data_IF_355260193893
#
_entry.id   IF_355260193893
#
_cell.length_a   1.000
_cell.length_b   1.000
_cell.length_c   1.000
_cell.angle_alpha   90.00
_cell.angle_beta   90.00
_cell.angle_gamma   90.00
#
_symmetry.space_group_name_H-M   'P 1'
#
loop_
_entity.id
_entity.type
_entity.pdbx_description
1 polymer ?
#
# COMPACT_ATOMS: atom_id res chain seq x y z
N UNK A 1 4.16 -26.42 11.09
CA UNK A 1 2.75 -26.21 12.13
C UNK A 1 2.77 -25.31 13.21
N UNK A 2 2.61 -24.51 13.69
CA UNK A 2 2.96 -23.47 14.75
C UNK A 2 1.42 -23.19 15.32
N UNK A 3 1.70 -23.02 16.41
CA UNK A 3 0.87 -22.69 17.77
C UNK A 3 0.91 -21.04 18.48
N UNK A 4 0.26 -20.30 18.97
CA UNK A 4 0.33 -18.98 18.99
C UNK A 4 -0.92 -19.35 20.25
N UNK A 5 -0.62 -18.46 21.65
CA UNK A 5 -1.82 -18.45 22.67
C UNK A 5 -1.43 -16.58 22.78
N UNK A 6 -3.03 -15.97 22.45
CA UNK A 6 -2.95 -15.02 22.37
C UNK A 6 -3.91 -14.31 23.73
N UNK A 7 -3.05 -12.95 24.58
CA UNK A 7 -4.14 -12.60 25.79
C UNK A 7 -5.42 -12.35 25.23
N UNK A 8 -5.37 -11.40 24.02
CA UNK A 8 -6.62 -10.77 23.65
C UNK A 8 -6.49 -10.76 22.38
N UNK A 9 -7.39 -10.84 21.64
CA UNK A 9 -7.41 -10.98 20.05
C UNK A 9 -8.94 -10.60 19.33
N UNK A 10 -8.48 -9.70 18.20
CA UNK A 10 -9.32 -9.35 17.43
C UNK A 10 -9.78 -10.81 16.48
N UNK A 11 -10.85 -11.13 16.71
CA UNK A 11 -10.95 -12.67 15.88
C UNK A 11 -12.51 -12.05 14.96
N UNK A 12 -12.84 -13.16 13.46
CA UNK A 12 -13.66 -12.69 13.21
C UNK A 12 -14.58 -13.76 13.88
N UNK A 13 -16.09 -12.53 14.00
CA UNK A 13 -17.43 -13.55 14.37
C UNK A 13 -18.05 -13.71 13.78
N UNK A 14 -19.12 -15.01 13.72
CA UNK A 14 -19.69 -15.45 12.93
C UNK A 14 -20.78 -14.35 11.77
N UNK A 15 -20.97 -13.66 11.48
CA UNK A 15 -21.22 -12.74 10.90
C UNK A 15 -19.76 -12.28 10.13
N UNK A 16 -18.71 -12.46 10.33
CA UNK A 16 -17.38 -11.93 9.70
C UNK A 16 -16.80 -10.44 10.43
N UNK A 17 -17.42 -9.94 11.09
CA UNK A 17 -17.21 -8.64 11.87
C UNK A 17 -16.55 -9.00 12.69
N UNK A 18 -15.18 -8.12 13.11
CA UNK A 18 -14.27 -8.08 13.88
C UNK A 18 -14.55 -7.73 15.47
N UNK A 19 -14.33 -8.53 16.21
CA UNK A 19 -14.47 -8.78 17.58
C UNK A 19 -13.28 -9.13 18.68
N UNK A 20 -13.30 -8.14 19.76
CA UNK A 20 -12.04 -8.87 20.83
C UNK A 20 -11.97 -10.42 21.40
N UNK A 21 -11.65 -10.91 21.67
CA UNK A 21 -12.09 -12.40 22.48
C UNK A 21 -10.39 -12.42 23.25
N UNK A 22 -11.05 -12.76 24.36
CA UNK A 22 -10.13 -13.39 25.92
C UNK A 22 -9.52 -14.45 25.49
N UNK A 23 -8.07 -14.55 25.68
CA UNK A 23 -7.56 -16.22 25.84
C UNK A 23 -7.48 -16.94 24.69
N UNK A 24 -6.73 -16.59 23.96
CA UNK A 24 -7.75 -16.85 21.90
C UNK A 24 -6.05 -17.88 21.63
N UNK A 25 -6.38 -19.32 21.25
CA UNK A 25 -5.34 -20.07 20.76
C UNK A 25 -5.50 -20.51 19.59
N UNK A 26 -4.49 -20.23 18.98
CA UNK A 26 -4.22 -20.54 17.17
C UNK A 26 -3.27 -21.50 16.96
N UNK A 27 -4.20 -22.48 15.76
CA UNK A 27 -3.48 -23.24 15.38
C UNK A 27 -3.17 -23.15 13.98
N UNK A 28 -1.77 -23.42 13.21
CA UNK A 28 -1.34 -22.88 11.97
C UNK A 28 -0.87 -23.96 11.24
N UNK A 29 -1.47 -24.15 9.81
CA UNK A 29 -0.11 -24.99 8.82
C UNK A 29 0.04 -24.38 7.63
N UNK A 30 1.25 -24.45 7.47
CA UNK A 30 1.44 -23.63 5.85
C UNK A 30 1.33 -22.21 5.76
N UNK A 31 1.51 -21.23 6.82
CA UNK A 31 0.95 -19.81 6.90
C UNK A 31 -0.09 -19.85 6.86
N UNK A 32 -1.20 -20.22 7.24
CA UNK A 32 -2.46 -20.09 7.64
C UNK A 32 -3.31 -21.06 8.69
N UNK A 33 -4.12 -20.28 9.33
CA UNK A 33 -4.85 -20.28 10.17
C UNK A 33 -5.96 -21.34 10.25
N UNK A 34 -5.43 -22.56 11.02
CA UNK A 34 -6.25 -23.93 10.47
C UNK A 34 -7.43 -23.91 12.00
N UNK A 35 -7.02 -23.13 13.15
CA UNK A 35 -7.89 -23.54 13.85
C UNK A 35 -8.17 -21.98 15.12
N UNK A 36 -9.23 -21.60 16.04
CA UNK A 36 -9.75 -19.91 16.61
C UNK A 36 -10.03 -20.59 17.62
N UNK A 37 -9.60 -20.80 18.74
CA UNK A 37 -10.29 -21.49 20.15
C UNK A 37 -10.21 -20.00 20.83
N UNK A 38 -11.33 -19.44 21.02
CA UNK A 38 -11.61 -18.30 22.20
C UNK A 38 -11.51 -19.30 23.60
N UNK A 39 -11.38 -18.61 24.67
CA UNK A 39 -11.26 -18.66 26.32
C UNK A 39 -10.35 -20.15 26.47
N UNK A 40 -9.05 -20.15 25.46
CA UNK A 40 -8.36 -21.18 25.87
C UNK A 40 -7.33 -20.53 27.08
N UNK A 41 -6.95 -21.71 27.61
CA UNK A 41 -5.86 -21.43 28.54
C UNK A 41 -4.30 -21.90 27.93
N UNK A 42 -3.40 -21.14 28.19
CA UNK A 42 -2.11 -21.50 26.76
C UNK A 42 -1.65 -22.64 27.45
N UNK A 43 -0.80 -23.71 26.08
CA UNK A 43 -0.49 -24.94 26.26
C UNK A 43 0.99 -25.12 26.24
N UNK A 44 1.91 -25.84 26.70
CA UNK A 44 3.30 -26.71 26.55
C UNK A 44 3.32 -26.17 25.17
N UNK A 45 4.19 -24.99 24.34
CA UNK A 45 4.61 -25.45 22.89
C UNK A 45 4.01 -23.93 22.41
N UNK A 46 2.97 -23.72 22.96
CA UNK A 46 2.47 -22.01 22.64
C UNK A 46 3.56 -21.00 22.61
N UNK A 47 3.81 -20.08 21.77
CA UNK A 47 3.91 -19.12 21.40
C UNK A 47 3.27 -17.91 21.82
N UNK A 48 3.47 -17.62 23.03
CA UNK A 48 2.59 -16.03 23.76
C UNK A 48 2.78 -15.15 23.31
N UNK A 49 1.98 -14.38 23.05
CA UNK A 49 1.37 -13.35 22.59
C UNK A 49 0.74 -12.35 23.55
N UNK A 50 1.36 -11.34 24.01
CA UNK A 50 1.10 -10.63 25.41
C UNK A 50 0.68 -9.60 24.79
N UNK A 51 -0.88 -8.83 25.18
CA UNK A 51 -1.17 -7.72 24.73
C UNK A 51 -2.71 -8.42 23.81
N UNK A 52 -2.75 -6.94 23.03
CA UNK A 52 -3.91 -7.59 21.87
C UNK A 52 -3.57 -7.51 20.36
N UNK A 53 -4.04 -8.98 20.37
CA UNK A 53 -3.37 -9.41 18.70
C UNK A 53 -4.42 -8.88 17.79
N UNK A 54 -3.65 -8.23 16.83
CA UNK A 54 -4.65 -8.01 15.56
C UNK A 54 -4.44 -8.65 14.21
N UNK A 55 -5.08 -8.84 13.05
CA UNK A 55 -4.38 -9.08 11.91
C UNK A 55 -3.38 -7.52 11.48
N UNK A 56 -2.78 -8.18 10.98
CA UNK A 56 -1.69 -7.13 9.86
C UNK A 56 -1.67 -6.51 9.41
N UNK A 57 -1.27 -5.04 9.41
CA UNK A 57 -1.81 -4.09 8.27
C UNK A 57 -1.52 -4.65 6.83
N UNK A 58 -2.38 -4.45 5.73
CA UNK A 58 -2.00 -4.56 4.07
C UNK A 58 -1.68 -2.88 3.52
N UNK A 59 -0.42 -3.17 3.06
CA UNK A 59 -0.35 -1.49 3.13
C UNK A 59 -0.49 -1.59 0.91
N UNK A 60 -1.88 -0.71 0.40
CA UNK A 60 -2.52 -0.33 -0.39
C UNK A 60 -1.83 0.05 -1.42
N UNK A 61 -0.38 0.93 -1.31
CA UNK A 61 0.09 1.84 -2.00
C UNK A 61 1.36 2.13 -1.36
N UNK A 62 2.31 2.26 -2.20
CA UNK A 62 4.27 2.63 -1.81
C UNK A 62 4.30 2.95 -2.71
N UNK A 63 5.41 3.40 -2.58
CA UNK A 63 6.81 4.19 -3.71
C UNK A 63 7.77 3.86 -2.73
N UNK A 64 8.63 3.35 -2.70
CA UNK A 64 9.75 2.97 -1.54
C UNK A 64 11.10 3.52 -1.59
N UNK A 65 11.07 4.26 -2.89
CA UNK A 65 12.57 5.03 -3.25
C UNK A 65 12.03 6.42 -3.08
N UNK A 66 10.31 6.87 -2.46
CA UNK A 66 10.47 7.71 -1.94
C UNK A 66 10.84 7.99 -0.78
N UNK A 67 10.99 7.00 0.04
CA UNK A 67 11.29 7.21 1.46
C UNK A 67 12.48 7.98 1.53
N UNK A 68 13.57 8.26 0.66
CA UNK A 68 14.52 9.33 0.85
C UNK A 68 14.30 10.52 1.12
N UNK A 69 12.89 10.60 0.76
CA UNK A 69 12.54 12.27 0.99
C UNK A 69 12.33 12.78 2.22
N UNK A 70 11.01 11.65 2.81
CA UNK A 70 11.46 12.17 4.36
C UNK A 70 12.03 12.54 5.39
N UNK A 71 11.33 14.21 6.04
CA UNK A 71 12.27 15.29 6.56
C UNK A 71 13.96 15.87 5.77
N UNK A 72 13.25 15.70 4.61
CA UNK A 72 14.37 16.35 3.26
C UNK A 72 13.95 18.10 2.38
N UNK A 73 12.62 17.80 2.55
CA UNK A 73 11.73 18.47 1.39
C UNK A 73 10.95 20.11 1.79
N UNK A 74 11.10 20.31 3.03
CA UNK A 74 10.16 21.16 3.75
C UNK A 74 10.98 22.06 4.47
N UNK A 75 11.95 22.49 3.65
CA UNK A 75 13.35 24.21 3.37
C UNK A 75 12.86 25.04 3.01
N UNK A 76 12.80 26.25 3.34
CA UNK A 76 11.78 27.12 3.39
C UNK A 76 10.24 27.22 2.88
N UNK A 77 9.38 27.40 1.76
CA UNK A 77 7.82 27.49 2.04
C UNK A 77 8.06 25.80 0.69
N UNK A 78 8.37 25.06 0.74
CA UNK A 78 8.57 23.58 0.25
C UNK A 78 7.29 23.81 -0.69
N UNK A 79 7.00 23.72 -1.78
CA UNK A 79 5.71 23.14 -1.91
C UNK A 79 6.32 21.84 -2.96
N UNK A 80 4.85 21.68 -3.92
CA UNK A 80 4.77 20.13 -4.66
C UNK A 80 6.27 19.87 -5.73
N UNK A 81 6.65 21.70 -6.07
CA UNK A 81 7.58 21.47 -7.33
C UNK A 81 8.80 21.46 -6.86
N UNK A 82 9.10 21.94 -5.47
CA UNK A 82 10.78 21.38 -4.73
C UNK A 82 10.73 19.82 -4.31
N UNK A 83 9.46 19.48 -4.00
CA UNK A 83 9.28 18.02 -3.53
C UNK A 83 9.68 17.40 -4.73
N UNK A 84 8.97 17.56 -6.20
CA UNK A 84 9.00 16.88 -7.57
C UNK A 84 10.63 16.81 -7.74
N UNK A 85 11.31 18.25 -7.61
CA UNK A 85 12.28 17.74 -8.11
C UNK A 85 13.25 17.52 -7.25
N UNK A 86 13.53 17.17 -6.50
CA UNK A 86 13.67 16.27 -5.24
C UNK A 86 13.85 14.75 -5.54
N UNK A 87 12.67 14.34 -5.86
CA UNK A 87 12.13 13.18 -5.95
C UNK A 87 12.83 12.49 -7.38
N UNK A 88 13.07 13.91 -8.46
CA UNK A 88 13.83 13.28 -9.72
C UNK A 88 15.09 13.08 -9.71
N UNK A 89 16.41 13.88 -8.83
CA UNK A 89 17.16 13.70 -8.44
C UNK A 89 18.00 12.45 -7.44
N UNK A 90 16.29 12.08 -6.55
CA UNK A 90 17.11 10.91 -5.70
C UNK A 90 16.74 9.82 -7.01
N UNK A 91 15.67 9.51 -7.77
CA UNK A 91 15.01 8.48 -8.72
C UNK A 91 16.49 8.33 -9.48
N UNK A 92 17.03 9.62 -10.56
CA UNK A 92 18.55 9.26 -10.75
C UNK A 92 19.60 9.03 -9.98
N UNK A 93 19.57 8.89 -9.19
CA UNK A 93 20.67 7.93 -8.11
C UNK A 93 20.56 6.06 -7.97
N UNK A 94 19.44 6.02 -7.98
CA UNK A 94 19.08 4.83 -7.86
C UNK A 94 19.62 3.90 -8.72
N UNK A 95 20.34 2.69 -8.55
CA UNK A 95 20.85 1.41 -9.17
C UNK A 95 20.12 0.25 -8.78
N UNK A 96 19.87 -0.81 -9.44
CA UNK A 96 19.17 -1.92 -8.80
C UNK A 96 19.55 -2.58 -7.51
N UNK A 97 21.51 -2.41 -7.21
CA UNK A 97 21.55 -2.72 -6.26
C UNK A 97 21.47 -1.44 -5.02
N UNK A 98 21.64 -0.31 -4.89
CA UNK A 98 21.00 0.73 -4.33
C UNK A 98 19.59 0.62 -3.97
N UNK A 99 18.51 0.15 -5.09
CA UNK A 99 17.56 0.10 -4.80
C UNK A 99 16.75 -1.08 -3.77
N UNK A 100 17.25 -2.30 -4.42
CA UNK A 100 17.23 -3.22 -3.53
C UNK A 100 17.56 -3.14 -1.93
N UNK A 101 18.61 -2.52 -1.68
CA UNK A 101 19.33 -1.93 -0.32
C UNK A 101 18.02 -1.28 0.19
N UNK A 102 17.47 -0.07 -0.29
CA UNK A 102 16.56 0.93 -0.15
C UNK A 102 15.08 0.25 0.69
N UNK A 103 15.05 -0.69 -0.48
CA UNK A 103 13.87 -1.19 -0.26
C UNK A 103 13.80 -2.00 0.62
N UNK A 104 14.50 -3.02 1.15
CA UNK A 104 14.86 -3.88 2.12
C UNK A 104 14.60 -3.17 3.37
N UNK A 105 15.16 -1.84 3.73
CA UNK A 105 15.27 -1.14 4.65
C UNK A 105 13.65 -0.68 4.65
N UNK A 106 13.17 -0.51 3.90
CA UNK A 106 11.44 0.31 3.99
C UNK A 106 10.76 -0.59 4.12
N UNK A 107 10.81 -2.00 3.70
CA UNK A 107 9.58 -3.06 3.55
C UNK A 107 10.35 -3.61 5.19
N UNK A 108 11.56 -3.45 5.66
CA UNK A 108 11.44 -4.14 7.37
C UNK A 108 11.18 -3.12 7.90
N UNK A 109 11.04 -1.46 7.84
CA UNK A 109 10.44 -0.46 8.62
C UNK A 109 8.95 -0.24 8.82
N UNK A 110 8.29 -1.23 7.49
CA UNK A 110 6.79 -1.91 7.28
C UNK A 110 6.36 -2.70 8.38
N UNK A 111 7.36 -4.05 7.91
CA UNK A 111 6.78 -4.83 9.23
C UNK A 111 7.13 -4.87 10.83
N UNK A 112 8.19 -3.84 10.97
CA UNK A 112 8.20 -3.74 12.36
C UNK A 112 7.06 -2.28 12.74
N UNK A 113 6.56 -1.91 11.78
CA UNK A 113 5.67 -0.80 12.02
C UNK A 113 3.85 -1.62 12.54
N UNK A 114 3.36 -2.88 11.72
CA UNK A 114 2.68 -3.66 11.70
C UNK A 114 1.63 -4.20 10.17
N UNK A 115 2.72 -3.92 9.22
CA UNK A 115 2.34 -4.15 7.86
C UNK A 115 2.94 -5.89 7.36
N UNK A 116 1.69 -6.18 6.66
CA UNK A 116 2.53 -8.08 6.41
C UNK A 116 2.82 -7.57 4.68
N UNK A 117 1.75 -6.76 4.19
CA UNK A 117 1.49 -6.75 2.84
C UNK A 117 1.56 -5.42 2.30
N UNK A 118 2.17 -5.49 0.70
CA UNK A 118 2.98 -4.10 0.11
C UNK A 118 2.28 -4.14 -1.33
N UNK A 119 1.64 -2.84 -1.64
CA UNK A 119 1.47 -2.93 -3.24
C UNK A 119 2.43 -1.82 -3.64
N UNK A 120 3.61 -2.58 -4.14
CA UNK A 120 4.38 -1.42 -4.51
C UNK A 120 4.46 -0.82 -5.82
N UNK A 121 3.84 0.45 -6.49
CA UNK A 121 3.81 1.64 -7.25
C UNK A 121 5.11 1.70 -7.85
N UNK A 122 5.24 1.15 -9.01
CA UNK A 122 7.24 0.97 -9.47
C UNK A 122 6.94 1.57 -10.82
N UNK A 123 7.73 2.77 -10.96
CA UNK A 123 7.85 2.75 -12.14
C UNK A 123 9.51 3.45 -12.74
N UNK A 124 10.11 3.24 -11.68
CA UNK A 124 11.76 3.18 -12.08
C UNK A 124 11.76 2.01 -12.95
N UNK A 125 11.99 1.88 -14.61
CA UNK A 125 12.85 0.67 -15.21
C UNK A 125 13.85 0.67 -15.96
N UNK A 126 14.36 1.72 -16.20
CA UNK A 126 15.39 2.15 -16.74
C UNK A 126 16.44 2.65 -16.36
N UNK A 127 17.52 2.26 -16.75
CA UNK A 127 19.04 3.86 -16.46
C UNK A 127 18.41 4.94 -16.68
N UNK A 128 18.98 5.98 -16.21
CA UNK A 128 18.99 7.26 -16.04
C UNK A 128 18.87 7.63 -17.55
N UNK A 129 19.03 7.46 -18.51
CA UNK A 129 19.29 7.98 -19.88
C UNK A 129 18.14 7.22 -20.57
N UNK A 130 17.35 6.23 -20.20
CA UNK A 130 16.49 6.01 -20.66
C UNK A 130 16.41 4.01 -20.89
N UNK A 131 17.78 3.57 -21.05
CA UNK A 131 18.53 2.18 -21.73
C UNK A 131 17.76 1.32 -20.69
N UNK A 132 17.84 -0.09 -21.22
CA UNK A 132 17.12 -0.84 -20.51
C UNK A 132 18.67 -0.99 -19.91
N UNK A 133 18.40 -1.83 -18.53
CA UNK A 133 19.14 -2.62 -18.03
C UNK A 133 19.60 -3.97 -18.60
N UNK A 134 21.28 -4.74 -18.62
CA UNK A 134 21.83 -5.82 -19.13
C UNK A 134 21.00 -6.59 -18.98
N UNK A 135 20.42 -6.81 -17.67
CA UNK A 135 19.39 -8.07 -17.18
C UNK A 135 18.14 -7.43 -17.13
N UNK A 136 17.53 -8.33 -17.66
CA UNK A 136 16.01 -7.99 -18.17
C UNK A 136 15.04 -7.74 -16.30
N UNK A 137 14.30 -7.01 -16.08
CA UNK A 137 13.52 -6.39 -14.65
C UNK A 137 14.64 -5.77 -13.88
N UNK A 138 15.63 -5.89 -13.83
CA UNK A 138 16.70 -5.70 -12.76
C UNK A 138 15.87 -5.13 -11.80
N UNK A 139 15.58 -3.64 -12.05
CA UNK A 139 14.51 -2.97 -10.91
C UNK A 139 13.45 -3.38 -10.43
N UNK A 140 12.80 -4.22 -10.87
CA UNK A 140 11.63 -5.79 -10.81
C UNK A 140 12.27 -6.27 -9.53
N UNK A 141 13.19 -6.74 -10.40
CA UNK A 141 13.42 -7.95 -9.44
C UNK A 141 14.47 -7.38 -7.92
N UNK A 142 15.21 -6.58 -7.92
CA UNK A 142 15.62 -6.09 -6.79
C UNK A 142 14.07 -5.48 -5.88
N UNK A 143 13.51 -4.88 -5.92
CA UNK A 143 12.02 -5.05 -4.95
C UNK A 143 11.69 -6.29 -4.95
N UNK A 144 11.64 -6.99 -5.53
CA UNK A 144 11.17 -8.56 -5.44
C UNK A 144 12.04 -9.21 -4.33
N UNK A 145 13.20 -9.24 -4.47
CA UNK A 145 14.53 -9.53 -3.56
C UNK A 145 14.56 -8.63 -2.40
N UNK A 146 14.10 -7.80 -1.94
CA UNK A 146 13.93 -6.69 -0.61
C UNK A 146 13.00 -7.12 -0.16
N UNK A 147 11.69 -7.30 -1.01
CA UNK A 147 10.42 -7.92 0.02
C UNK A 147 10.64 -9.33 0.56
N UNK A 148 11.22 -10.45 -0.53
CA UNK A 148 11.66 -11.53 0.48
C UNK A 148 12.77 -11.61 1.55
N UNK A 149 13.71 -10.30 1.32
CA UNK A 149 14.55 -10.36 2.36
C UNK A 149 13.79 -9.75 3.74
N UNK A 150 13.24 -8.89 3.98
CA UNK A 150 12.04 -8.60 5.09
C UNK A 150 11.20 -9.38 5.15
N UNK A 151 10.55 -10.74 4.47
CA UNK A 151 9.80 -11.17 4.44
C UNK A 151 8.34 -10.62 4.45
N UNK A 152 7.95 -9.75 3.89
CA UNK A 152 6.90 -8.99 3.57
C UNK A 152 6.06 -9.35 2.30
N UNK A 153 4.43 -9.12 1.86
CA UNK A 153 4.51 -9.94 0.57
C UNK A 153 4.11 -9.01 -0.15
N UNK A 154 4.33 -9.07 -1.69
CA UNK A 154 4.59 -7.60 -2.51
C UNK A 154 3.58 -8.27 -3.75
N UNK A 155 2.98 -7.43 -3.81
CA UNK A 155 2.17 -7.17 -5.38
C UNK A 155 2.83 -5.84 -5.96
N UNK A 156 3.67 -6.22 -6.94
CA UNK A 156 4.52 -5.39 -7.54
C UNK A 156 4.04 -5.24 -9.09
N UNK A 157 3.06 -3.57 -8.81
CA UNK A 157 2.60 -2.75 -9.70
C UNK A 157 3.64 -2.07 -10.66
N UNK A 158 3.89 -3.05 -11.52
CA UNK A 158 4.49 -2.84 -13.03
C UNK A 158 3.69 -0.80 -13.73
N UNK A 159 4.11 -0.25 -13.88
CA UNK A 159 3.63 0.93 -14.36
C UNK A 159 4.10 1.69 -15.64
N UNK A 160 3.05 1.66 -16.04
CA UNK A 160 2.49 2.36 -17.16
C UNK A 160 3.42 4.20 -17.60
N UNK A 161 3.98 4.64 -18.39
CA UNK A 161 4.13 5.65 -18.55
C UNK A 161 4.66 6.55 -19.68
N UNK A 162 4.00 6.84 -20.26
CA UNK A 162 4.42 7.59 -21.62
C UNK A 162 4.14 9.09 -22.08
N UNK A 163 4.12 9.76 -21.28
CA UNK A 163 3.96 11.18 -21.49
C UNK A 163 4.35 11.83 -20.47
N UNK A 164 4.82 13.24 -20.48
CA UNK A 164 5.32 14.24 -19.36
C UNK A 164 4.07 14.94 -18.51
N UNK A 165 3.11 15.20 -19.56
CA UNK A 165 1.49 15.54 -19.17
C UNK A 165 0.55 15.03 -20.08
N UNK A 166 -0.76 15.95 -20.35
CA UNK A 166 -0.96 15.73 -21.13
C UNK A 166 -0.72 16.75 -22.34
N UNK A 167 -0.88 16.04 -23.37
CA UNK A 167 -0.14 16.10 -24.57
C UNK A 167 1.51 16.87 -24.43
N UNK A 168 2.05 16.33 -23.77
CA UNK A 168 3.53 16.54 -23.25
C UNK A 168 4.22 15.23 -23.16
N UNK A 169 5.80 15.47 -24.22
CA UNK A 169 6.40 14.65 -24.15
C UNK A 169 7.38 14.26 -23.14
N UNK A 170 7.82 13.19 -22.20
CA UNK A 170 9.03 12.87 -21.14
C UNK A 170 9.97 14.14 -21.23
N UNK A 171 9.93 14.20 -20.28
CA UNK A 171 10.96 15.11 -19.39
C UNK A 171 12.45 14.49 -19.62
N UNK A 172 13.30 14.69 -19.90
CA UNK A 172 14.51 14.09 -19.72
C UNK A 172 14.87 13.32 -18.71
N UNK A 173 14.37 13.77 -17.42
CA UNK A 173 14.34 13.39 -15.62
C UNK A 173 13.49 11.86 -16.14
N UNK A 174 12.12 12.09 -16.67
CA UNK A 174 11.38 10.80 -16.95
C UNK A 174 11.59 9.90 -17.65
N UNK A 175 12.71 10.11 -18.56
CA UNK A 175 12.88 9.06 -19.61
C UNK A 175 13.21 7.68 -18.97
N UNK A 176 13.64 7.57 -17.47
CA UNK A 176 13.74 6.10 -17.23
C UNK A 176 12.60 5.79 -17.01
N UNK A 177 11.52 6.25 -16.43
CA UNK A 177 10.12 5.98 -16.23
C UNK A 177 9.36 5.37 -17.69
N UNK A 178 9.70 6.23 -18.63
CA UNK A 178 9.23 5.97 -19.62
C UNK A 178 9.20 4.56 -20.62
N UNK A 179 7.83 4.03 -21.04
CA UNK A 179 7.77 3.17 -22.15
C UNK A 179 8.11 3.64 -23.93
N UNK A 180 8.31 2.72 -24.40
CA UNK A 180 8.39 3.21 -25.90
C UNK A 180 7.17 3.51 -26.12
N UNK A 181 5.80 2.56 -26.09
CA UNK A 181 4.36 2.55 -25.87
C UNK A 181 3.73 1.56 -24.95
N UNK A 182 2.76 1.36 -25.33
CA UNK A 182 1.47 0.76 -24.47
C UNK A 182 2.17 -0.61 -25.07
N UNK A 183 2.32 -1.01 -26.09
CA UNK A 183 2.61 -2.80 -26.58
C UNK A 183 3.83 -3.26 -25.65
N UNK A 184 4.62 -2.21 -26.03
CA UNK A 184 5.99 -2.62 -24.86
C UNK A 184 5.84 -2.96 -23.49
N UNK A 185 4.98 -1.78 -23.07
CA UNK A 185 4.49 -2.03 -21.61
C UNK A 185 4.07 -3.89 -21.34
N UNK A 186 3.05 -4.01 -22.19
CA UNK A 186 1.91 -5.07 -21.72
C UNK A 186 3.03 -6.25 -22.28
N UNK A 187 3.95 -6.29 -23.04
CA UNK A 187 5.01 -7.36 -23.29
C UNK A 187 5.74 -7.38 -21.92
N UNK A 188 6.10 -5.80 -21.63
CA UNK A 188 7.21 -6.41 -20.30
C UNK A 188 6.29 -7.00 -19.01
N UNK A 189 5.24 -6.37 -18.48
CA UNK A 189 4.17 -7.17 -17.27
C UNK A 189 4.18 -8.26 -18.17
N UNK A 190 4.16 -9.59 -19.28
CA UNK A 190 3.90 -10.75 -19.55
C UNK A 190 5.55 -11.27 -18.82
N UNK A 191 6.51 -10.35 -19.35
CA UNK A 191 7.97 -11.38 -19.32
C UNK A 191 8.25 -11.32 -17.87
N UNK A 192 7.78 -10.39 -17.02
CA UNK A 192 8.47 -9.99 -15.64
C UNK A 192 6.96 -10.73 -14.87
N UNK A 193 5.73 -11.34 -15.26
CA UNK A 193 5.60 -12.72 -14.34
C UNK A 193 6.25 -13.95 -14.37
N UNK A 194 6.51 -14.37 -15.98
CA UNK A 194 7.39 -15.32 -16.35
C UNK A 194 8.24 -15.23 -15.09
N UNK A 195 9.25 -14.38 -15.04
CA UNK A 195 10.21 -13.77 -14.26
C UNK A 195 9.83 -14.16 -12.77
N UNK A 196 8.99 -13.65 -12.50
CA UNK A 196 8.64 -13.67 -10.67
C UNK A 196 8.38 -15.10 -10.66
N UNK A 197 7.00 -15.73 -11.44
CA UNK A 197 6.81 -17.00 -11.22
C UNK A 197 7.64 -18.09 -11.26
N UNK A 198 8.83 -17.51 -11.91
CA UNK A 198 9.63 -18.92 -11.69
C UNK A 198 11.01 -18.49 -10.65
N UNK A 199 10.99 -17.42 -10.08
CA UNK A 199 11.63 -17.28 -8.70
C UNK A 199 11.01 -17.36 -7.89
N UNK A 200 10.27 -16.46 -7.49
CA UNK A 200 9.81 -16.39 -6.03
C UNK A 200 8.42 -17.40 -5.82
N UNK A 201 7.71 -17.70 -4.62
CA UNK A 201 6.77 -18.06 -4.45
C UNK A 201 5.68 -17.27 -4.80
N UNK A 202 4.41 -17.98 -5.15
CA UNK A 202 3.34 -16.83 -5.52
C UNK A 202 2.80 -16.39 -4.43
N UNK A 203 2.49 -17.06 -3.04
CA UNK A 203 2.35 -16.24 -2.01
C UNK A 203 2.84 -15.29 -1.52
N UNK A 204 3.86 -15.08 -2.20
CA UNK A 204 4.97 -14.11 -1.49
C UNK A 204 5.39 -12.70 -2.57
N UNK A 205 5.16 -12.73 -3.65
CA UNK A 205 5.88 -12.35 -4.70
C UNK A 205 4.75 -11.78 -5.72
N UNK A 206 4.02 -11.22 -6.14
CA UNK A 206 3.51 -11.10 -7.32
C UNK A 206 3.22 -9.85 -8.49
N UNK A 207 2.93 -10.31 -9.50
CA UNK A 207 2.89 -8.72 -10.41
C UNK A 207 1.21 -8.75 -10.86
N UNK A 208 1.52 -6.87 -10.21
CA UNK A 208 -0.12 -6.24 -10.67
C UNK A 208 0.43 -4.70 -11.98
N UNK A 209 -0.37 -4.23 -12.38
CA UNK A 209 -0.56 -3.53 -13.64
C UNK A 209 -0.56 -1.96 -12.62
N UNK A 210 -0.14 -0.87 -13.13
CA UNK A 210 -0.80 0.58 -13.01
C UNK A 210 -0.34 1.26 -14.44
N UNK A 211 -1.29 2.59 -14.15
CA UNK A 211 -1.11 3.42 -15.13
C UNK A 211 -0.86 4.57 -14.15
N UNK A 212 0.12 5.19 -14.79
CA UNK A 212 0.56 6.67 -13.44
C UNK A 212 -0.13 7.32 -13.52
N UNK A 213 -1.31 8.26 -14.65
CA UNK A 213 -1.61 8.67 -14.06
C UNK A 213 -2.53 9.02 -15.60
N UNK A 214 -3.75 9.76 -15.75
CA UNK A 214 -4.18 10.29 -16.95
C UNK A 214 -3.32 11.17 -17.20
N UNK A 215 -2.47 11.50 -16.53
CA UNK A 215 -1.50 12.79 -17.36
C UNK A 215 -0.25 12.09 -18.15
N UNK A 216 -0.10 10.83 -17.42
CA UNK A 216 0.95 10.05 -18.51
C UNK A 216 0.46 9.05 -19.08
N UNK A 217 -0.80 8.67 -19.38
CA UNK A 217 -1.17 7.50 -20.40
C UNK A 217 -2.36 8.54 -21.15
N UNK A 218 -1.62 8.48 -22.65
CA UNK A 218 -2.73 9.32 -23.60
C UNK A 218 -3.98 8.27 -23.92
N UNK A 219 -5.57 9.02 -24.22
CA UNK A 219 -6.52 8.53 -24.01
C UNK A 219 -6.64 7.24 -25.23
N UNK A 220 -5.86 7.07 -26.48
CA UNK A 220 -5.79 6.06 -26.69
C UNK A 220 -5.19 5.15 -26.50
N UNK A 221 -4.13 4.99 -25.69
CA UNK A 221 -3.56 3.97 -25.23
C UNK A 221 -4.30 3.15 -23.87
N UNK A 222 -5.45 3.93 -23.44
CA UNK A 222 -6.32 3.42 -22.46
C UNK A 222 -7.60 2.74 -23.39
N UNK A 223 -7.58 2.54 -23.97
CA UNK A 223 -8.44 2.12 -25.21
C UNK A 223 -7.56 0.33 -24.86
N UNK A 224 -6.30 0.52 -25.38
CA UNK A 224 -5.48 -0.70 -25.68
C UNK A 224 -5.32 -1.45 -24.24
N UNK A 225 -4.97 -0.80 -23.52
CA UNK A 225 -4.79 -1.23 -21.80
C UNK A 225 -6.33 -2.16 -21.62
N UNK A 226 -7.74 -1.23 -21.77
CA UNK A 226 -8.94 -2.07 -21.24
C UNK A 226 -9.14 -3.14 -22.04
N UNK A 227 -8.61 -3.33 -23.25
CA UNK A 227 -8.86 -4.55 -24.59
C UNK A 227 -7.68 -5.82 -24.41
N UNK A 228 -6.12 -5.37 -23.94
CA UNK A 228 -5.60 -6.15 -24.12
C UNK A 228 -4.75 -6.38 -22.54
N UNK A 229 -5.14 -6.04 -21.57
CA UNK A 229 -4.38 -5.60 -20.04
C UNK A 229 -5.13 -7.12 -19.48
N UNK A 230 -4.55 -8.60 -19.28
CA UNK A 230 -5.04 -9.37 -18.35
C UNK A 230 -5.94 -8.99 -17.85
N UNK A 231 -7.31 -9.88 -17.24
CA UNK A 231 -8.49 -9.23 -16.50
C UNK A 231 -7.98 -9.86 -15.10
N UNK A 232 -7.30 -11.27 -14.64
CA UNK A 232 -6.95 -11.20 -13.49
C UNK A 232 -5.55 -10.93 -12.53
N UNK A 233 -4.98 -9.79 -13.34
CA UNK A 233 -4.02 -8.84 -12.61
C UNK A 233 -5.10 -7.65 -12.27
N UNK A 234 -4.41 -7.03 -10.68
CA UNK A 234 -5.03 -6.05 -10.43
C UNK A 234 -4.30 -4.69 -11.16
N UNK A 235 -5.41 -4.04 -11.27
CA UNK A 235 -4.85 -2.03 -11.88
C UNK A 235 -4.52 -1.11 -11.02
N UNK A 236 -3.67 -0.26 -10.85
CA UNK A 236 -3.87 0.83 -10.05
C UNK A 236 -3.71 2.27 -11.03
N UNK A 237 -4.47 3.23 -10.61
CA UNK A 237 -3.75 4.65 -10.97
C UNK A 237 -3.77 5.64 -10.26
N UNK A 238 -2.81 6.32 -10.08
CA UNK A 238 -3.28 7.89 -9.80
C UNK A 238 -4.43 8.55 -9.95
N UNK A 239 -5.33 9.04 -9.10
CA UNK A 239 -6.61 9.77 -10.03
C UNK A 239 -6.69 10.71 -9.28
N UNK A 240 -7.36 12.12 -10.13
CA UNK A 240 -7.15 13.04 -9.09
C UNK A 240 -6.84 13.91 -8.05
N UNK A 241 -5.54 13.25 -7.93
CA UNK A 241 -4.78 14.17 -6.62
C UNK A 241 -4.89 15.13 -6.85
N UNK A 242 -4.52 16.47 -7.98
CA UNK A 242 -4.48 17.63 -8.08
C UNK A 242 -5.56 18.36 -8.91
N UNK A 243 -5.68 19.27 -8.25
CA UNK A 243 -6.61 20.12 -9.06
C UNK A 243 -6.22 20.56 -10.40
N UNK A 244 -5.03 20.71 -10.61
CA UNK A 244 -4.57 20.24 -11.97
C UNK A 244 -4.51 19.73 -13.05
N UNK A 245 -4.27 18.32 -12.60
CA UNK A 245 -4.85 17.36 -13.30
C UNK A 245 -6.47 17.04 -14.18
N UNK A 246 -7.28 17.38 -13.23
CA UNK A 246 -8.62 17.78 -13.35
C UNK A 246 -8.48 18.64 -14.39
N UNK A 247 -8.25 20.05 -14.33
CA UNK A 247 -8.29 21.10 -15.32
C UNK A 247 -8.05 20.54 -16.31
N UNK A 248 -6.24 20.46 -16.60
CA UNK A 248 -5.96 19.73 -17.91
C UNK A 248 -6.30 18.43 -18.47
N UNK A 249 -7.10 17.59 -17.59
CA UNK A 249 -8.06 16.40 -18.58
C UNK A 249 -9.26 17.26 -18.92
N UNK A 250 -9.82 18.16 -18.55
CA UNK A 250 -11.50 18.78 -18.55
C UNK A 250 -10.86 19.94 -20.14
N UNK A 251 -9.97 20.44 -19.97
CA UNK A 251 -9.67 21.42 -21.38
C UNK A 251 -8.77 20.16 -22.45
N UNK A 252 -8.58 18.87 -22.47
CA UNK A 252 -7.95 17.90 -23.87
C UNK A 252 -8.93 17.32 -24.11
N UNK A 253 -9.73 16.67 -22.98
CA UNK A 253 -10.79 15.65 -23.00
C UNK A 253 -12.42 15.73 -22.86
N UNK A 254 -12.41 17.01 -22.40
CA UNK A 254 -14.02 17.21 -22.19
C UNK A 254 -15.25 16.79 -20.83
N UNK A 255 -13.92 16.16 -20.45
CA UNK A 255 -14.40 15.69 -18.88
C UNK A 255 -13.35 15.26 -17.57
N UNK A 256 -13.46 14.37 -16.82
CA UNK A 256 -12.82 13.99 -15.81
C UNK A 256 -12.52 12.92 -15.78
N UNK A 257 -10.68 13.20 -15.49
CA UNK A 257 -10.04 11.78 -14.87
C UNK A 257 -10.98 10.19 -14.65
N UNK A 258 -11.86 10.48 -14.14
CA UNK A 258 -12.38 9.36 -13.74
C UNK A 258 -13.44 9.17 -14.55
N UNK A 259 -14.27 9.86 -15.57
CA UNK A 259 -15.25 9.42 -15.82
C UNK A 259 -14.41 9.24 -17.36
N UNK A 260 -13.16 9.98 -18.16
CA UNK A 260 -12.23 9.45 -18.80
C UNK A 260 -11.77 8.07 -18.34
N UNK A 261 -11.88 7.57 -17.36
CA UNK A 261 -10.91 5.83 -17.54
C UNK A 261 -12.56 4.97 -17.28
N UNK A 262 -13.89 5.26 -17.43
CA UNK A 262 -15.10 5.09 -17.41
C UNK A 262 -15.52 4.96 -19.03
N UNK A 263 -14.88 5.91 -19.85
CA UNK A 263 -15.58 6.15 -21.02
C UNK A 263 -14.80 5.02 -22.14
N UNK A 264 -13.90 4.36 -21.39
CA UNK A 264 -12.62 3.56 -21.80
C UNK A 264 -12.72 1.60 -21.16
N UNK A 265 -13.93 1.96 -20.57
CA UNK A 265 -14.14 0.85 -19.82
C UNK A 265 -13.05 0.09 -18.46
N UNK A 266 -11.87 1.00 -18.14
CA UNK A 266 -11.09 0.70 -16.84
C UNK A 266 -11.78 0.93 -15.94
N UNK A 267 -13.60 1.72 -15.35
CA UNK A 267 -13.68 1.85 -14.15
C UNK A 267 -14.40 0.92 -13.80
N UNK A 268 -13.64 -0.37 -13.08
CA UNK A 268 -13.94 -1.86 -12.98
C UNK A 268 -13.90 -2.14 -11.18
N UNK A 269 -14.60 -3.50 -11.17
CA UNK A 269 -14.03 -3.48 -9.49
C UNK A 269 -12.75 -4.14 -9.27
N UNK A 270 -11.63 -4.27 -10.37
CA UNK A 270 -10.39 -4.43 -10.49
C UNK A 270 -9.71 -3.24 -10.28
N UNK A 271 -10.14 -2.18 -10.55
CA UNK A 271 -9.69 -1.02 -10.33
C UNK A 271 -9.35 -0.21 -9.51
N UNK A 272 -8.13 0.13 -8.74
CA UNK A 272 -7.84 0.79 -7.44
C UNK A 272 -6.76 2.67 -8.30
N UNK A 273 -8.30 3.35 -7.77
CA UNK A 273 -7.59 4.31 -7.44
C UNK A 273 -7.40 5.24 -6.48
N UNK A 274 -5.79 5.40 -6.22
CA UNK A 274 -5.33 6.17 -5.62
C UNK A 274 -5.44 7.72 -5.24
N UNK A 275 -5.61 8.29 -4.22
CA UNK A 275 -5.71 9.68 -3.39
C UNK A 275 -7.18 9.72 -3.66
N UNK A 276 -7.53 9.99 -5.36
CA UNK A 276 -9.39 10.66 -5.72
C UNK A 276 -10.09 11.66 -4.62
N UNK A 277 -8.68 12.69 -4.56
CA UNK A 277 -8.99 13.59 -3.70
C UNK A 277 -9.83 14.53 -4.42
N UNK A 278 -10.10 14.98 -5.30
CA UNK A 278 -10.47 16.24 -6.41
C UNK A 278 -11.75 15.96 -7.19
N UNK A 279 -12.62 14.96 -6.34
CA UNK A 279 -13.95 14.01 -7.49
C UNK A 279 -15.26 15.34 -7.45
N UNK A 280 -15.77 15.17 -8.86
CA UNK A 280 -17.51 15.70 -8.17
C UNK A 280 -18.02 14.82 -7.64
N UNK A 281 -19.21 15.08 -7.55
CA UNK A 281 -20.51 14.18 -7.09
C UNK A 281 -20.72 13.04 -8.05
N UNK A 282 -20.32 13.04 -9.25
CA UNK A 282 -20.56 12.06 -10.27
C UNK A 282 -19.96 10.78 -10.49
N UNK A 283 -18.03 11.57 -10.43
CA UNK A 283 -17.56 10.86 -10.10
C UNK A 283 -17.57 9.97 -9.44
N UNK A 284 -17.58 10.24 -7.83
CA UNK A 284 -18.01 9.67 -6.68
C UNK A 284 -18.71 8.36 -6.83
N UNK A 285 -19.83 9.04 -7.72
CA UNK A 285 -21.24 7.43 -7.85
C UNK A 285 -20.75 7.19 -8.73
N UNK A 286 -20.17 6.94 -9.87
CA UNK A 286 -19.25 6.39 -10.99
C UNK A 286 -18.20 5.49 -10.30
N UNK A 287 -17.41 5.62 -9.66
CA UNK A 287 -16.48 5.03 -8.93
C UNK A 287 -17.17 3.82 -7.63
N UNK A 288 -18.18 4.53 -6.68
CA UNK A 288 -18.74 3.28 -6.42
C UNK A 288 -19.66 2.69 -6.98
N UNK A 289 -20.43 3.03 -8.17
CA UNK A 289 -21.52 1.77 -8.74
C UNK A 289 -20.29 0.90 -9.68
N UNK A 290 -19.18 1.13 -10.00
CA UNK A 290 -17.93 0.50 -10.66
C UNK A 290 -17.38 -0.77 -9.67
N UNK A 291 -17.70 0.09 -8.15
CA UNK A 291 -17.69 -1.03 -7.17
C UNK A 291 -15.64 -0.82 -6.79
N UNK A 292 -15.00 -0.17 -7.27
CA UNK A 292 -13.53 -0.11 -7.54
C UNK A 292 -12.98 0.28 -5.96
N UNK A 293 -11.93 -0.02 -5.65
CA UNK A 293 -10.81 0.44 -4.63
C UNK A 293 -10.70 1.89 -4.47
N UNK A 294 -10.95 2.56 -3.53
CA UNK A 294 -10.14 3.83 -3.50
C UNK A 294 -9.22 3.81 -2.27
N UNK A 295 -8.21 3.75 -2.57
CA UNK A 295 -6.60 4.15 -2.05
C UNK A 295 -6.26 5.37 -1.51
N UNK A 296 -6.87 5.13 -0.07
CA UNK A 296 -6.86 6.52 0.35
C UNK A 296 -4.78 6.75 1.23
N UNK A 297 -4.44 7.81 1.27
CA UNK A 297 -2.89 7.84 1.77
C UNK A 297 -2.44 9.13 2.56
N UNK A 298 -3.58 9.12 3.54
CA UNK A 298 -3.71 10.21 4.62
C UNK A 298 -2.65 11.10 4.67
N UNK A 299 -1.68 10.22 5.33
CA UNK A 299 -0.76 11.07 5.82
C UNK A 299 0.50 11.73 4.42
N UNK A 300 0.22 11.31 3.91
CA UNK A 300 0.53 11.91 2.32
C UNK A 300 0.14 13.15 1.98
N UNK A 301 -1.29 13.22 1.87
CA UNK A 301 -2.24 14.00 1.27
C UNK A 301 -2.00 15.30 2.32
N UNK A 302 -1.88 14.61 3.15
CA UNK A 302 -1.75 15.90 4.47
C UNK A 302 -0.38 17.14 4.14
N UNK A 303 1.15 16.15 4.14
CA UNK A 303 1.99 16.41 3.94
C UNK A 303 2.48 17.26 2.49
N UNK A 304 2.00 16.61 1.31
CA UNK A 304 1.77 17.27 0.35
C UNK A 304 0.33 18.60 -0.22
N UNK A 305 0.00 18.41 0.96
CA UNK A 305 -1.33 19.78 0.95
C UNK A 305 -2.24 19.43 -0.36
N UNK A 306 -2.23 17.93 -0.63
CA UNK A 306 -3.51 17.76 -1.73
C UNK A 306 -4.50 18.04 -1.31
N UNK A 307 -5.13 17.84 0.06
CA UNK A 307 -6.69 18.48 0.55
C UNK A 307 -7.07 16.78 1.18
N UNK A 308 -8.30 16.97 1.68
CA UNK A 308 -9.45 15.71 2.12
C UNK A 308 -10.41 15.79 1.04
N UNK A 309 -9.87 14.11 0.63
CA UNK A 309 -10.53 13.60 -0.51
C UNK A 309 -12.01 12.86 0.44
N UNK A 310 -13.32 12.65 -0.38
CA UNK A 310 -14.74 11.98 0.05
C UNK A 310 -14.15 10.92 0.30
N UNK A 311 -13.77 10.41 1.32
CA UNK A 311 -13.94 8.87 1.63
C UNK A 311 -14.64 8.52 2.33
N UNK A 312 -15.77 9.25 3.02
CA UNK A 312 -17.35 8.41 3.07
C UNK A 312 -18.12 8.53 2.22
N UNK A 313 -18.17 10.01 1.46
CA UNK A 313 -19.03 9.58 0.22
C UNK A 313 -18.62 8.53 -1.00
N UNK A 314 -17.50 8.34 -1.10
CA UNK A 314 -17.02 7.02 -2.41
C UNK A 314 -17.61 5.71 -1.10
N UNK A 315 -17.40 5.31 0.25
CA UNK A 315 -17.65 4.43 0.52
C UNK A 315 -19.34 4.00 0.91
N UNK A 316 -19.92 5.43 0.89
CA UNK A 316 -21.48 5.30 0.78
C UNK A 316 -22.54 4.97 -0.56
N UNK A 317 -21.49 5.52 -1.74
CA UNK A 317 -21.57 5.05 -3.01
C UNK A 317 -21.36 3.70 -3.21
N UNK A 318 -20.59 2.79 -2.65
CA UNK A 318 -20.20 1.47 -2.55
C UNK A 318 -19.18 1.20 -3.42
N UNK A 319 -18.35 2.64 -3.00
CA UNK A 319 -16.37 2.37 -3.12
C UNK A 319 -16.03 1.33 -2.28
N UNK A 320 -14.84 0.66 -2.30
CA UNK A 320 -13.95 -0.22 -0.97
C UNK A 320 -12.84 0.87 -0.81
N UNK A 321 -12.84 1.52 0.18
CA UNK A 321 -11.79 2.35 1.02
C UNK A 321 -10.65 1.29 1.50
N UNK A 322 -9.65 1.83 1.23
CA UNK A 322 -7.97 0.70 1.16
C UNK A 322 -7.14 2.15 1.93
N UNK A 323 -6.03 1.66 2.33
CA UNK A 323 -4.83 2.54 3.18
C UNK A 323 -3.71 2.27 2.51
N UNK A 324 -3.21 3.07 2.23
CA UNK A 324 -1.61 3.33 1.63
C UNK A 324 -0.52 4.28 2.26
N UNK A 325 0.45 4.08 2.70
CA UNK A 325 1.78 5.25 3.12
C UNK A 325 2.42 6.08 1.95
N UNK A 326 2.18 5.78 0.61
CA UNK A 326 2.40 6.23 -0.63
C UNK A 326 4.19 7.13 -0.69
N UNK A 327 4.60 8.02 -0.15
CA UNK A 327 5.74 9.05 -0.28
C UNK A 327 6.23 8.48 0.86
N UNK A 328 5.64 7.65 2.10
CA UNK A 328 6.13 7.28 3.57
C UNK A 328 6.53 8.43 4.14
N UNK A 329 5.93 9.85 4.13
CA UNK A 329 6.24 10.64 5.06
C UNK A 329 5.72 10.00 6.68
N UNK A 330 5.06 9.57 6.59
CA UNK A 330 4.83 8.15 7.91
C UNK A 330 4.71 6.52 7.62
N UNK A 331 5.30 5.77 8.07
CA UNK A 331 4.74 4.30 7.97
C UNK A 331 4.31 4.03 9.37
N UNK A 332 2.87 3.85 9.49
CA UNK A 332 2.24 3.24 10.36
C UNK A 332 0.92 3.27 10.15
N UNK A 333 0.47 2.26 10.13
CA UNK A 333 -0.94 1.96 9.76
C UNK A 333 -2.04 2.43 10.75
N UNK A 334 -1.59 2.69 12.55
CA UNK A 334 -2.79 3.08 13.28
C UNK A 334 -2.99 4.64 13.03
N UNK A 335 -1.31 5.41 12.46
CA UNK A 335 -1.82 7.00 12.11
C UNK A 335 -2.72 7.04 10.73
N UNK A 336 -2.45 5.73 9.73
CA UNK A 336 -3.42 6.39 8.63
C UNK A 336 -4.40 6.04 8.75
N UNK A 337 -4.86 5.07 9.62
CA UNK A 337 -6.49 4.90 10.18
C UNK A 337 -7.17 6.35 10.93
N UNK A 338 -5.89 6.65 11.48
CA UNK A 338 -6.47 7.71 12.48
C UNK A 338 -6.66 9.12 11.38
N UNK A 339 -5.64 9.32 10.98
CA UNK A 339 -5.89 10.60 9.82
C UNK A 339 -6.98 10.25 8.79
N UNK A 340 -7.24 9.17 8.08
CA UNK A 340 -8.16 9.71 7.64
C UNK A 340 -9.71 9.68 8.06
N UNK A 341 -10.05 8.92 9.42
CA UNK A 341 -11.26 9.71 10.36
C UNK A 341 -11.06 11.20 10.80
N UNK A 342 -9.89 11.35 11.26
CA UNK A 342 -9.66 13.18 11.40
C UNK A 342 -9.72 14.35 10.08
N UNK A 343 -8.95 13.67 8.95
CA UNK A 343 -9.69 13.92 7.97
C UNK A 343 -10.92 14.68 7.54
N UNK A 344 -11.85 13.28 7.56
CA UNK A 344 -13.04 13.50 7.17
C UNK A 344 -13.90 14.44 8.53
N UNK A 345 -13.19 14.56 9.69
CA UNK A 345 -14.66 14.85 10.79
C UNK A 345 -13.89 16.51 10.05
N UNK A 346 -12.60 17.03 10.28
CA UNK A 346 -12.55 18.47 9.86
C UNK A 346 -13.06 19.02 8.43
N UNK A 347 -13.15 18.10 7.28
CA UNK A 347 -14.14 18.18 6.04
C UNK A 347 -15.59 18.45 6.40
N UNK A 348 -15.96 17.79 7.26
CA UNK A 348 -17.33 17.54 7.29
C UNK A 348 -17.87 18.17 8.61
N UNK A 349 -16.87 18.60 9.80
CA UNK A 349 -17.37 19.41 10.83
C UNK A 349 -17.98 17.99 11.78
N UNK A 350 -18.24 16.87 11.49
CA UNK A 350 -19.10 15.82 11.81
C UNK A 350 -17.91 14.61 12.44
N UNK A 351 -18.17 14.05 13.68
CA UNK A 351 -17.50 12.92 14.38
C UNK A 351 -18.01 11.51 13.80
N UNK A 352 -17.52 10.59 13.53
CA UNK A 352 -17.84 9.32 13.25
C UNK A 352 -17.93 9.26 12.05
N UNK A 353 -17.55 9.27 11.16
CA UNK A 353 -17.33 9.65 9.55
C UNK A 353 -17.04 8.46 9.50
N UNK A 354 -16.09 7.29 9.86
CA UNK A 354 -15.63 5.85 9.86
C UNK A 354 -15.46 5.56 11.36
N UNK A 355 -16.43 4.54 11.54
CA UNK A 355 -16.17 3.55 12.88
C UNK A 355 -14.53 2.86 13.13
N UNK A 356 -14.12 2.48 13.93
CA UNK A 356 -13.05 1.78 14.60
C UNK A 356 -12.96 0.79 13.54
N UNK A 357 -14.05 -0.30 13.18
CA UNK A 357 -14.20 -1.30 12.82
C UNK A 357 -13.99 -1.08 11.69
N UNK A 358 -14.75 0.04 10.45
CA UNK A 358 -14.47 0.35 9.27
C UNK A 358 -13.00 0.69 8.82
N UNK A 359 -12.05 1.40 9.83
CA UNK A 359 -11.00 2.13 9.38
C UNK A 359 -9.74 0.36 9.73
N UNK A 360 -10.19 0.02 10.69
CA UNK A 360 -9.51 -1.66 10.91
C UNK A 360 -9.74 -2.28 9.52
N UNK A 361 -10.52 -2.24 8.88
CA UNK A 361 -11.10 -3.16 7.77
C UNK A 361 -10.56 -2.09 6.24
N UNK A 362 -10.07 -1.04 6.40
CA UNK A 362 -9.76 -0.20 5.12
C UNK A 362 -7.92 -0.80 5.15
N UNK A 363 -7.77 -0.40 6.12
CA UNK A 363 -6.09 -1.01 6.85
C UNK A 363 -6.16 -2.42 6.71
N UNK A 364 -6.70 -3.62 6.29
CA UNK A 364 -6.84 -4.90 5.88
C UNK A 364 -7.53 -5.38 4.69
N UNK A 365 -8.64 -5.90 5.18
CA UNK A 365 -9.39 -6.54 4.08
C UNK A 365 -9.68 -5.35 2.72
N UNK A 366 -10.02 -4.00 2.79
CA UNK A 366 -10.02 -2.98 1.87
C UNK A 366 -8.99 -3.13 0.88
N UNK A 367 -7.79 -3.37 1.33
CA UNK A 367 -6.19 -3.51 0.71
C UNK A 367 -6.22 -5.10 -0.77
N UNK A 368 -7.38 -5.84 0.17
CA UNK A 368 -7.18 -7.21 -0.74
C UNK A 368 -7.50 -7.13 -2.50
N UNK A 369 -8.04 -6.48 -2.71
CA UNK A 369 -8.73 -6.34 -4.04
C UNK A 369 -7.63 -5.41 -4.79
N UNK A 370 -6.79 -4.66 -3.81
CA UNK A 370 -5.98 -4.10 -4.81
C UNK A 370 -4.29 -4.36 -4.96
N UNK A 371 -4.32 -6.12 -4.22
CA UNK A 371 -3.38 -7.29 -4.41
C UNK A 371 -3.55 -8.18 -4.65
N UNK A 372 -2.68 -8.67 -5.61
CA UNK A 372 -2.65 -10.31 -6.18
C UNK A 372 -2.19 -11.24 -5.53
N UNK A 373 -1.34 -10.83 -3.75
CA UNK A 373 -0.39 -11.63 -2.64
C UNK A 373 -2.21 -11.58 -1.77
N UNK A 374 -1.92 -12.58 -0.96
CA UNK A 374 -3.09 -12.94 0.26
C UNK A 374 -2.64 -11.94 1.63
N UNK A 375 -3.81 -11.50 1.86
CA UNK A 375 -3.95 -10.46 2.63
C UNK A 375 -4.73 -10.63 3.72
N UNK A 376 -4.64 -10.26 4.74
CA UNK A 376 -5.79 -10.88 6.37
C UNK A 376 -6.64 -10.06 6.08
N UNK A 377 -7.80 -10.62 6.89
CA UNK A 377 -8.74 -10.12 6.39
C UNK A 377 -9.34 -9.28 7.80
N UNK A 378 -10.45 -8.35 8.21
CA UNK A 378 -10.59 -7.78 9.05
C UNK A 378 -10.52 -8.16 10.45
N UNK A 379 -10.46 -9.93 10.89
CA UNK A 379 -10.70 -10.52 12.20
C UNK A 379 -9.62 -11.83 11.54
N UNK A 380 -9.39 -12.27 13.03
CA UNK A 380 -8.39 -13.66 12.64
C UNK A 380 -9.74 -14.13 12.48
N UNK A 381 -9.53 -15.26 11.93
CA UNK A 381 -10.65 -16.60 11.47
C UNK A 381 -9.42 -17.51 10.89
N UNK A 382 -10.28 -18.89 10.74
CA UNK A 382 -10.01 -19.78 10.04
C UNK A 382 -10.22 -19.75 8.70
N UNK A 383 -8.67 -20.21 7.89
CA UNK A 383 -8.69 -20.26 6.91
C UNK A 383 -7.90 -18.95 5.96
N UNK A 384 -7.55 -17.73 6.99
CA UNK A 384 -6.86 -16.44 6.80
C UNK A 384 -5.25 -16.79 6.55
N UNK A 385 -4.75 -15.88 6.17
CA UNK A 385 -3.38 -16.53 6.14
C UNK A 385 -2.83 -15.83 7.86
N UNK A 386 -1.74 -16.54 8.53
CA UNK A 386 -1.70 -16.37 9.85
C UNK A 386 -0.71 -14.82 9.58
N UNK A 387 -1.28 -13.94 9.26
CA UNK A 387 -0.28 -12.72 9.67
C UNK A 387 -1.20 -11.53 10.67
N UNK A 388 0.05 -11.51 11.45
CA UNK A 388 -1.25 -10.65 13.09
C UNK A 388 0.05 -9.35 13.61
N UNK A 389 -0.43 -8.71 14.09
CA UNK A 389 0.03 -7.58 14.60
C UNK A 389 -0.03 -7.24 16.27
N UNK A 390 0.97 -7.29 17.39
CA UNK A 390 0.46 -7.61 18.79
C UNK A 390 0.96 -6.10 19.28
N UNK A 391 0.02 -5.35 19.71
CA UNK A 391 -0.37 -4.15 20.62
C UNK A 391 0.15 -4.27 22.38
N UNK A 392 0.96 -3.61 22.60
CA UNK A 392 1.24 -3.33 24.19
C UNK A 392 -0.42 -2.28 24.20
N UNK A 393 -0.84 -2.83 25.34
CA UNK A 393 -2.00 -1.80 25.95
C UNK A 393 -2.15 -1.44 27.48
N UNK A 394 -0.86 -1.47 27.30
CA UNK A 394 0.03 -0.76 28.80
C UNK A 394 0.71 0.47 28.47
N UNK A 395 1.09 0.74 27.16
CA UNK A 395 1.82 2.26 26.93
C UNK A 395 0.77 3.42 27.52
N UNK A 396 2.04 4.66 27.53
CA UNK A 396 1.13 5.59 27.63
C UNK A 396 -0.27 6.18 26.53
N UNK A 397 0.03 5.67 26.01
CA UNK A 397 -0.85 5.85 24.35
C UNK A 397 -1.79 5.24 24.75
N UNK A 398 -1.75 3.66 24.97
CA UNK A 398 -2.76 2.97 24.71
C UNK A 398 -3.94 2.25 26.20
N UNK A 399 -2.97 2.77 27.31
CA UNK A 399 -3.72 2.45 28.64
C UNK A 399 -5.06 3.23 28.72
N UNK A 400 -5.82 2.08 29.25
CA UNK A 400 -7.26 2.30 29.53
C UNK A 400 -8.23 2.64 28.10
N UNK A 401 -7.73 2.50 26.52
CA UNK A 401 -8.44 2.07 25.48
C UNK A 401 -8.65 0.67 25.73
N UNK A 402 -10.34 0.59 24.75
CA UNK A 402 -10.68 -0.68 24.56
C UNK A 402 -10.33 -1.31 23.23
N UNK A 403 -10.23 -2.41 23.04
CA UNK A 403 -9.38 -3.10 21.87
C UNK A 403 -9.43 -2.44 20.43
N UNK A 404 -10.94 -2.87 20.24
CA UNK A 404 -10.96 -2.15 19.03
C UNK A 404 -10.91 -0.70 18.66
N UNK A 405 -10.78 0.45 20.06
CA UNK A 405 -10.69 1.66 19.88
C UNK A 405 -9.12 2.07 19.69
N UNK A 406 -8.37 1.52 19.96
CA UNK A 406 -6.70 1.07 19.51
C UNK A 406 -6.27 1.91 18.32
N UNK A 407 -7.38 1.95 17.19
CA UNK A 407 -6.77 2.72 16.16
C UNK A 407 -6.99 4.22 16.29
N UNK A 408 -7.74 4.63 17.80
CA UNK A 408 -7.54 6.10 18.29
C UNK A 408 -6.89 6.77 19.26
N UNK A 409 -5.80 5.54 19.75
CA UNK A 409 -4.69 5.89 20.61
C UNK A 409 -3.20 5.04 20.38
N UNK A 410 -3.12 3.99 19.57
CA UNK A 410 -1.85 2.99 19.48
C UNK A 410 -1.17 3.92 17.86
N UNK A 411 0.36 3.44 18.17
CA UNK A 411 0.46 3.83 16.73
C UNK A 411 1.72 2.63 16.85
N UNK A 412 2.77 2.93 15.71
CA UNK A 412 3.51 1.71 15.53
C UNK A 412 4.44 1.84 16.76
N UNK A 413 4.77 2.55 17.64
CA UNK A 413 5.89 2.19 19.02
C UNK A 413 5.07 0.90 19.81
N UNK A 414 4.13 0.99 19.83
CA UNK A 414 2.61 0.48 20.54
C UNK A 414 2.83 -1.03 20.04
N UNK A 415 3.22 -1.56 18.47
CA UNK A 415 3.32 -2.84 18.37
C UNK A 415 4.90 -3.39 18.60
N UNK A 416 4.47 -4.47 19.19
CA UNK A 416 5.63 -5.48 20.06
C UNK A 416 5.81 -6.24 19.16
N UNK A 417 5.00 -7.50 18.19
CA UNK A 417 5.24 -8.33 17.61
C UNK A 417 4.76 -8.45 16.59
N UNK A 418 5.23 -8.58 15.05
CA UNK A 418 4.57 -9.28 14.33
C UNK A 418 4.71 -10.19 13.71
N UNK A 419 4.02 -11.23 12.81
CA UNK A 419 3.78 -11.96 12.56
C UNK A 419 3.81 -12.44 10.91
N UNK A 420 4.20 -13.08 10.40
CA UNK A 420 3.67 -13.07 9.04
C UNK A 420 4.14 -14.49 8.62
N UNK A 421 2.60 -15.28 8.14
CA UNK A 421 2.55 -16.64 7.12
C UNK A 421 3.23 -17.48 8.50
N UNK A 422 2.70 -17.37 9.99
CA UNK A 422 3.05 -17.86 11.24
C UNK A 422 4.38 -17.87 11.50
N UNK A 423 5.49 -16.66 10.88
CA UNK A 423 6.70 -16.93 11.65
C UNK A 423 6.73 -15.39 12.05
N UNK A 424 7.75 -15.32 13.39
CA UNK A 424 7.86 -14.05 13.68
C UNK A 424 9.06 -13.13 13.38
N UNK A 425 8.81 -11.93 12.74
CA UNK A 425 8.81 -11.13 11.98
C UNK A 425 9.85 -9.86 12.76
N UNK A 426 9.38 -9.75 13.78
CA UNK A 426 9.32 -8.41 14.18
C UNK A 426 9.10 -8.49 15.90
N UNK A 427 10.05 -7.99 16.60
CA UNK A 427 10.13 -8.18 18.19
C UNK A 427 9.96 -6.62 18.72
N UNK A 428 9.76 -5.87 19.20
CA UNK A 428 10.07 -4.36 19.70
C UNK A 428 10.83 -3.52 19.11
N UNK A 429 10.00 -3.56 17.32
CA UNK A 429 10.69 -2.32 16.50
C UNK A 429 12.23 -2.80 16.21
N UNK A 430 12.84 -4.53 16.03
CA UNK A 430 13.31 -5.08 16.03
C UNK A 430 13.35 -5.82 14.55
N UNK A 431 13.80 -6.24 13.10
CA UNK A 431 13.59 -6.95 12.94
C UNK A 431 14.25 -8.26 12.86
N UNK A 432 13.63 -9.34 12.93
CA UNK A 432 14.12 -10.56 13.05
C UNK A 432 15.12 -11.24 12.49
N UNK A 433 15.10 -10.96 10.93
CA UNK A 433 16.39 -11.42 10.31
C UNK A 433 17.40 -10.34 9.95
N UNK A 434 16.88 -9.08 9.70
CA UNK A 434 17.72 -7.70 9.29
C UNK A 434 18.08 -6.68 10.61
N UNK A 435 17.72 -6.73 12.07
CA UNK A 435 17.81 -6.44 12.62
C UNK A 435 17.26 -4.84 12.68
N UNK A 436 17.99 -3.78 13.01
CA UNK A 436 17.62 -2.55 13.35
C UNK A 436 16.74 -1.75 12.43
N UNK A 437 15.84 -1.17 11.86
CA UNK A 437 15.65 -0.77 9.92
C UNK A 437 15.62 0.57 10.20
N UNK A 438 16.45 0.94 11.47
CA UNK A 438 17.04 2.69 11.28
C UNK A 438 18.23 2.79 11.22
N UNK A 439 19.35 1.58 11.20
CA UNK A 439 19.93 2.04 10.99
C UNK A 439 20.21 1.17 9.12
N UNK A 440 19.87 0.10 8.61
CA UNK A 440 19.58 0.02 7.14
C UNK A 440 19.05 1.02 6.59
N UNK A 441 18.43 1.78 6.94
CA UNK A 441 17.80 2.97 6.07
C UNK A 441 19.06 3.91 6.36
N UNK A 442 19.99 4.33 7.42
CA UNK A 442 21.06 5.13 7.94
C UNK A 442 21.99 4.75 6.56
N UNK A 443 22.54 3.20 6.76
CA UNK A 443 23.45 2.39 5.66
C UNK A 443 22.97 3.07 3.87
N UNK A 444 21.92 2.93 3.66
CA UNK A 444 21.05 3.00 2.21
C UNK A 444 21.28 4.55 1.66
N UNK A 445 20.59 5.09 3.08
CA UNK A 445 20.66 6.73 1.99
C UNK A 445 21.62 7.40 2.08
N UNK A 446 22.73 7.26 2.62
CA UNK A 446 24.35 7.77 2.38
C UNK A 446 25.14 7.22 0.93
N UNK A 447 24.29 6.31 0.63
CA UNK A 447 24.75 5.58 -1.03
C UNK A 447 23.72 6.21 -1.94
N UNK A 448 22.85 7.22 -1.21
CA UNK A 448 21.84 7.82 -2.09
C UNK A 448 21.88 9.99 -2.07
N UNK A 449 23.33 10.05 -1.06
CA UNK A 449 23.29 11.66 -1.41
C UNK A 449 24.81 11.88 -1.56
#
# INVERSE_FOLDING_TARGET
MSTFWCETAIIAAENGAPQAASGVRLETENGRITSVTPGATPQPGDTKLEGITFPAAANAHSHAFHRVLRGRTHEGRGDFWVWREQMYTSASELTPEKYEKLATAVFAEMVITGFSSVAEFHYVHHQPDGAPYAEAHAMELALARAAMAAGIRLTLLDTLYLAGGIGSPLSPEQTRFGDADVHAWLKRIASLRTAIEATFPADRVSVGAALHSVRAVPEEDLKVVAAQLPTDIPLHIHLSEQPAENQACLEAYGTTPARLLERHGLLTRRLSAVHSTHLTPEDITSLGQAGTTVVMCPTTEADLADGIGPARELSDAGATIALGTDQHAVIDPWVEMRALEHGERLGSGQRGRFTPRELLQAATMGAARSMATPVPGPGIGVGSVCDLMVVDPASTRTAGSRPLQMAFSATASDVTEVIIGGELLASRGVHARLGEPGRLLTEALKELS
#
